data_IF_131661032370
#
_entry.id   IF_131661032370
#
_cell.length_a   1.000
_cell.length_b   1.000
_cell.length_c   1.000
_cell.angle_alpha   90.00
_cell.angle_beta   90.00
_cell.angle_gamma   90.00
#
_symmetry.space_group_name_H-M   'P 1'
#
loop_
_entity.id
_entity.type
_entity.pdbx_description
1 polymer ?
#
# COMPACT_ATOMS: atom_id res chain seq x y z
N UNK A 1 5.81 -17.30 20.00
CA UNK A 1 6.18 -17.88 17.95
C UNK A 1 5.06 -16.09 17.86
N UNK A 2 6.51 -15.61 17.02
CA UNK A 2 6.28 -14.55 16.16
C UNK A 2 5.91 -14.38 14.89
N UNK A 3 4.74 -13.39 14.48
CA UNK A 3 4.43 -13.79 13.04
C UNK A 3 4.89 -12.33 12.11
N UNK A 4 6.30 -12.45 11.36
CA UNK A 4 6.88 -11.35 10.76
C UNK A 4 5.66 -10.46 9.82
N UNK A 5 6.11 -9.40 9.80
CA UNK A 5 4.73 -8.45 8.82
C UNK A 5 6.35 -7.73 7.85
N UNK A 6 5.33 -7.53 6.66
CA UNK A 6 6.04 -6.82 5.76
C UNK A 6 5.75 -5.24 5.26
N UNK A 7 6.29 -4.37 4.99
CA UNK A 7 6.15 -3.04 4.32
C UNK A 7 5.61 -3.19 3.17
N UNK A 8 4.83 -2.85 2.96
CA UNK A 8 4.52 -2.24 1.38
C UNK A 8 4.12 -0.90 1.27
N UNK A 9 4.86 -0.66 -0.08
CA UNK A 9 4.29 0.57 -0.71
C UNK A 9 3.90 0.43 -2.05
N UNK A 10 2.08 0.90 -2.35
CA UNK A 10 1.86 0.66 -3.57
C UNK A 10 1.85 2.43 -3.59
N UNK A 11 1.90 2.97 -4.67
CA UNK A 11 1.67 4.19 -5.40
C UNK A 11 1.07 3.89 -5.99
N UNK A 12 -0.18 4.84 -6.40
CA UNK A 12 -1.29 4.44 -8.06
C UNK A 12 -1.44 5.75 -9.12
N UNK A 13 -0.84 5.79 -9.94
CA UNK A 13 -0.68 6.99 -10.58
C UNK A 13 -2.08 6.85 -11.41
N UNK A 14 -2.73 8.29 -11.94
CA UNK A 14 -3.53 8.49 -12.83
C UNK A 14 -4.89 8.39 -12.49
N UNK A 15 -4.76 8.33 -10.99
CA UNK A 15 -6.46 8.04 -10.12
C UNK A 15 -7.47 9.37 -10.48
N UNK A 16 -8.60 8.22 -11.21
CA UNK A 16 -10.01 9.52 -11.29
C UNK A 16 -10.36 9.61 -9.94
N UNK A 17 -11.55 10.15 -9.72
CA UNK A 17 -11.83 10.70 -8.15
C UNK A 17 -12.62 8.99 -7.96
N UNK A 18 -13.46 8.02 -8.82
CA UNK A 18 -13.64 6.67 -8.41
C UNK A 18 -12.57 6.30 -8.50
N UNK A 19 -11.78 5.71 -8.66
CA UNK A 19 -10.27 5.50 -8.38
C UNK A 19 -9.99 5.58 -6.77
N UNK A 20 -9.83 6.96 -6.62
CA UNK A 20 -9.60 7.24 -5.37
C UNK A 20 -10.57 7.09 -4.26
N UNK A 21 -11.80 6.81 -4.42
CA UNK A 21 -13.07 5.99 -3.77
C UNK A 21 -12.75 4.83 -3.66
N UNK A 22 -12.54 4.03 -4.55
CA UNK A 22 -12.35 2.63 -4.50
C UNK A 22 -10.87 2.18 -3.51
N UNK A 23 -9.67 3.17 -3.90
CA UNK A 23 -8.29 3.26 -3.00
C UNK A 23 -8.77 3.10 -1.64
N UNK A 24 -9.82 4.09 -1.35
CA UNK A 24 -10.52 4.52 0.11
C UNK A 24 -10.48 2.87 0.90
N UNK A 25 -11.65 2.74 -0.01
CA UNK A 25 -12.32 1.26 0.31
C UNK A 25 -11.14 0.02 0.54
N UNK A 26 -9.92 -0.02 -0.16
CA UNK A 26 -9.47 -1.07 -0.38
C UNK A 26 -8.34 -0.57 1.54
N UNK A 27 -7.99 0.21 1.05
CA UNK A 27 -7.41 1.08 2.33
C UNK A 27 -7.88 0.98 3.73
N UNK A 28 -9.08 1.00 4.05
CA UNK A 28 -10.21 0.45 4.72
C UNK A 28 -9.93 -0.71 5.58
N UNK A 29 -10.33 -1.89 3.73
CA UNK A 29 -10.39 -2.99 4.42
C UNK A 29 -8.92 -3.92 4.32
N UNK A 30 -8.03 -3.61 4.08
CA UNK A 30 -6.91 -4.09 4.52
C UNK A 30 -6.02 -2.97 5.88
N UNK A 31 -6.71 -2.17 6.04
CA UNK A 31 -6.14 -1.28 7.27
C UNK A 31 -4.71 -0.98 6.72
N UNK A 32 -4.88 -0.07 5.97
CA UNK A 32 -3.62 0.68 5.12
C UNK A 32 -3.66 1.96 5.52
N UNK A 33 -2.57 2.38 5.24
CA UNK A 33 -2.55 3.76 5.59
C UNK A 33 -2.48 4.21 4.25
N UNK A 34 -2.68 5.76 4.39
CA UNK A 34 -3.23 6.73 3.14
C UNK A 34 -1.63 7.42 3.38
N UNK A 35 -0.47 7.54 2.30
CA UNK A 35 0.80 7.88 2.99
C UNK A 35 0.77 9.35 2.14
N UNK A 36 0.75 9.58 1.25
CA UNK A 36 0.41 11.04 0.28
C UNK A 36 -1.02 11.13 -0.44
N UNK A 37 -1.04 11.79 -0.80
CA UNK A 37 -2.59 12.23 -1.48
C UNK A 37 -1.99 13.57 -2.40
N UNK A 38 -2.22 12.89 -3.85
CA UNK A 38 -1.55 14.05 -4.58
C UNK A 38 -3.14 14.21 -5.79
N UNK A 39 -3.02 15.18 -6.55
CA UNK A 39 -4.15 15.64 -7.62
C UNK A 39 -4.38 14.44 -8.04
N UNK A 40 -3.92 13.49 -8.73
CA UNK A 40 -4.34 12.49 -9.35
C UNK A 40 -3.42 10.88 -9.33
N UNK A 41 -2.63 11.02 -7.83
CA UNK A 41 -2.14 9.65 -7.47
C UNK A 41 -2.55 9.70 -6.00
N UNK A 42 -2.22 8.43 -5.33
CA UNK A 42 -2.39 7.88 -4.19
C UNK A 42 -1.25 7.16 -3.65
N UNK A 43 -0.79 7.17 -2.32
CA UNK A 43 0.43 6.23 -2.05
C UNK A 43 -0.42 5.99 -0.75
N UNK A 44 -0.02 4.26 -0.88
CA UNK A 44 -0.39 3.19 0.30
C UNK A 44 0.58 2.71 0.96
N UNK A 45 0.37 2.61 2.40
CA UNK A 45 1.30 1.71 2.86
C UNK A 45 0.80 0.52 3.42
N UNK A 46 0.90 -0.76 3.33
CA UNK A 46 0.37 -1.74 4.09
C UNK A 46 1.73 -2.38 4.78
N UNK A 47 1.44 -2.78 6.04
CA UNK A 47 1.77 -3.66 6.71
C UNK A 47 1.73 -4.87 7.24
N UNK A 48 1.90 -5.52 6.88
CA UNK A 48 0.77 -6.95 7.18
C UNK A 48 1.97 -8.46 6.51
N UNK A 49 1.18 -9.43 6.38
CA UNK A 49 1.99 -10.85 6.02
C UNK A 49 2.33 -10.65 4.63
N UNK A 50 3.33 -11.16 4.39
CA UNK A 50 4.24 -11.51 2.88
C UNK A 50 2.84 -11.72 1.94
N UNK A 51 2.26 -13.24 2.56
CA UNK A 51 0.75 -13.75 2.06
C UNK A 51 0.25 -12.41 1.88
N UNK A 52 -0.46 -11.69 2.85
CA UNK A 52 -1.40 -10.66 2.53
C UNK A 52 -0.83 -9.78 1.59
N UNK A 53 0.08 -9.39 1.68
CA UNK A 53 1.09 -8.60 0.69
C UNK A 53 0.77 -8.95 -0.81
N UNK A 54 1.58 -9.91 -0.96
CA UNK A 54 1.15 -10.63 -2.35
C UNK A 54 -0.31 -10.61 -3.04
N UNK A 55 -1.61 -10.98 -2.16
CA UNK A 55 -2.71 -10.97 -2.31
C UNK A 55 -3.06 -9.37 -3.00
N UNK A 56 -2.78 -8.57 -1.84
CA UNK A 56 -3.05 -6.97 -2.50
C UNK A 56 -1.99 -6.70 -3.58
N UNK A 57 -1.07 -6.72 -3.63
CA UNK A 57 -0.62 -6.32 -4.94
C UNK A 57 -1.02 -6.82 -6.26
N UNK A 58 -1.46 -8.55 -6.51
CA UNK A 58 -2.38 -9.07 -7.53
C UNK A 58 -3.87 -8.22 -7.66
N UNK A 59 -4.42 -7.61 -6.61
CA UNK A 59 -6.02 -6.80 -7.05
C UNK A 59 -5.31 -5.86 -7.56
N UNK A 60 -4.13 -5.03 -6.87
CA UNK A 60 -3.69 -3.53 -7.03
C UNK A 60 -3.67 -3.46 -8.78
N UNK A 61 -2.52 -4.33 -9.31
CA UNK A 61 -2.41 -4.74 -10.33
C UNK A 61 -3.50 -5.15 -11.58
N UNK A 62 -4.15 -5.53 -11.17
CA UNK A 62 -5.60 -5.89 -11.57
C UNK A 62 -6.52 -4.96 -11.76
N UNK A 63 -7.05 -3.77 -11.02
CA UNK A 63 -7.69 -2.98 -10.64
C UNK A 63 -7.15 -1.53 -10.95
N UNK A 64 -5.95 -1.24 -11.61
CA UNK A 64 -5.60 -0.29 -11.77
C UNK A 64 -4.30 -0.36 -12.85
N UNK A 65 -4.27 0.61 -14.08
CA UNK A 65 -3.47 0.26 -14.70
C UNK A 65 -1.99 0.45 -14.52
N UNK A 66 -1.83 1.54 -13.56
CA UNK A 66 -0.29 2.34 -13.58
C UNK A 66 -0.10 2.66 -11.84
N UNK A 67 0.61 1.21 -11.48
CA UNK A 67 1.30 1.25 -9.91
C UNK A 67 2.69 0.84 -10.11
N UNK A 68 3.22 1.66 -8.63
CA UNK A 68 4.80 1.28 -8.74
C UNK A 68 4.72 0.54 -6.96
N UNK A 69 5.22 -0.03 -7.25
CA UNK A 69 5.17 -1.15 -6.21
C UNK A 69 6.76 -0.98 -5.29
N UNK A 70 6.43 -1.03 -4.19
CA UNK A 70 7.59 -1.48 -3.27
C UNK A 70 7.95 -1.71 -1.97
N UNK A 71 8.31 -3.12 -2.23
CA UNK A 71 8.52 -3.94 -0.91
C UNK A 71 9.57 -3.78 -0.02
N UNK A 72 9.53 -3.49 1.25
CA UNK A 72 9.84 -3.42 2.33
C UNK A 72 10.44 -4.99 2.57
N UNK A 73 11.79 -5.12 3.60
CA UNK A 73 11.84 -6.80 3.97
C UNK A 73 11.10 -6.47 5.02
N UNK A 74 11.13 -7.81 5.97
CA UNK A 74 10.21 -7.98 6.96
C UNK A 74 10.93 -6.86 7.97
N UNK A 75 10.79 -6.12 8.68
CA UNK A 75 10.92 -5.34 9.83
C UNK A 75 10.32 -4.85 10.58
N UNK A 76 10.87 -4.16 11.43
CA UNK A 76 9.87 -3.86 13.17
C UNK A 76 9.36 -2.36 12.77
N UNK A 77 8.28 -2.22 13.38
CA UNK A 77 8.04 -0.94 13.43
C UNK A 77 8.58 0.30 13.44
N UNK A 78 9.79 0.06 14.02
CA UNK A 78 10.33 1.52 14.22
C UNK A 78 10.91 1.89 12.69
N UNK A 79 11.31 0.78 11.83
CA UNK A 79 11.76 1.34 10.48
C UNK A 79 10.80 1.66 9.71
N UNK A 80 9.64 2.22 10.16
CA UNK A 80 8.66 2.94 9.17
C UNK A 80 8.97 4.29 9.40
N UNK A 81 9.27 5.00 10.80
CA UNK A 81 9.76 6.47 11.38
C UNK A 81 11.14 6.44 10.70
N UNK A 82 12.34 5.50 9.74
CA UNK A 82 13.09 6.14 9.44
C UNK A 82 12.66 6.20 7.94
N UNK A 83 12.08 5.77 7.72
CA UNK A 83 11.53 6.28 5.90
C UNK A 83 10.76 7.27 6.02
N UNK A 84 10.51 8.05 6.64
CA UNK A 84 9.72 9.42 6.64
C UNK A 84 10.47 10.75 6.50
N UNK A 85 10.61 11.37 5.94
CA UNK A 85 11.58 12.01 5.91
C UNK A 85 11.10 13.16 5.71
#
# INVERSE_FOLDING_TARGET
>A
FVRMKEILYIKVFNCSAADKVELFQIAETFKAKVIDYGKDSLLLEFVQTATKNDAVVKLMKEEFSKIEVVRGGSVGIESINVMER
#
